data_IF_654271174612
#
_entry.id   IF_654271174612
#
_cell.length_a   1.000
_cell.length_b   1.000
_cell.length_c   1.000
_cell.angle_alpha   90.00
_cell.angle_beta   90.00
_cell.angle_gamma   90.00
#
_symmetry.space_group_name_H-M   'P 1'
#
loop_
_entity.id
_entity.type
_entity.pdbx_description
1 polymer ?
#
# COMPACT_ATOMS: atom_id res chain seq x y z
N UNK A 1 30.07 -17.68 36.87
CA UNK A 1 29.61 -18.36 35.61
C UNK A 1 28.14 -17.80 35.23
N UNK A 2 27.66 -16.55 35.41
CA UNK A 2 27.10 -15.32 34.91
C UNK A 2 26.13 -15.64 33.83
N UNK A 3 24.70 -16.00 34.21
CA UNK A 3 23.77 -16.14 32.65
C UNK A 3 23.85 -14.61 31.50
N UNK A 4 24.57 -14.44 30.58
CA UNK A 4 23.80 -13.25 29.49
C UNK A 4 22.65 -13.24 29.58
N UNK A 5 21.15 -12.48 29.16
CA UNK A 5 20.17 -12.89 29.04
C UNK A 5 20.44 -12.40 27.42
N UNK A 6 19.59 -13.14 26.71
CA UNK A 6 19.50 -13.53 25.28
C UNK A 6 19.10 -11.83 24.60
N UNK A 7 19.31 -11.43 23.40
CA UNK A 7 18.80 -10.38 22.39
C UNK A 7 18.08 -10.42 22.14
N UNK A 8 16.55 -9.68 22.33
CA UNK A 8 15.39 -9.15 21.82
C UNK A 8 15.54 -9.14 20.51
N UNK A 9 14.74 -9.77 19.49
CA UNK A 9 15.17 -10.03 17.97
C UNK A 9 14.28 -9.00 17.31
N UNK A 10 15.77 -8.77 16.30
CA UNK A 10 14.89 -7.29 15.18
C UNK A 10 13.50 -7.93 14.37
N UNK A 11 12.57 -7.17 14.62
CA UNK A 11 11.40 -7.83 14.08
C UNK A 11 11.64 -6.38 12.81
N UNK A 12 12.57 -6.96 11.38
CA UNK A 12 12.31 -6.48 10.20
C UNK A 12 11.48 -6.35 9.46
N UNK A 13 10.64 -5.46 9.76
CA UNK A 13 8.93 -5.49 8.95
C UNK A 13 9.26 -5.18 7.40
N UNK A 14 9.60 -5.99 6.54
CA UNK A 14 9.24 -6.33 5.02
C UNK A 14 7.78 -7.17 5.01
N UNK A 15 7.68 -5.56 3.91
CA UNK A 15 6.15 -5.97 3.15
C UNK A 15 6.69 -6.43 1.56
N UNK A 16 5.91 -7.26 0.84
CA UNK A 16 6.01 -7.70 -0.67
C UNK A 16 5.22 -6.78 -1.13
N UNK A 17 5.97 -6.11 -1.97
CA UNK A 17 5.35 -5.74 -3.94
C UNK A 17 5.32 -6.37 -5.03
N UNK A 18 4.38 -6.77 -5.50
CA UNK A 18 5.32 -7.76 -7.03
C UNK A 18 5.85 -6.58 -7.62
N UNK A 19 7.01 -6.53 -7.83
CA UNK A 19 7.74 -5.60 -9.11
C UNK A 19 7.81 -6.61 -10.52
N UNK A 20 7.55 -5.78 -11.67
CA UNK A 20 7.79 -5.28 -12.90
C UNK A 20 9.36 -7.04 -12.97
N UNK A 21 8.81 -7.73 -13.72
CA UNK A 21 10.40 -8.42 -14.20
C UNK A 21 10.88 -8.02 -15.13
N UNK A 22 12.10 -7.57 -14.38
CA UNK A 22 13.27 -6.83 -15.03
C UNK A 22 13.38 -7.52 -16.68
N UNK A 23 13.84 -7.03 -17.50
CA UNK A 23 14.40 -7.70 -19.05
C UNK A 23 15.55 -7.36 -18.83
N UNK A 24 16.90 -7.88 -18.31
CA UNK A 24 18.30 -8.10 -19.00
C UNK A 24 18.74 -9.45 -18.19
N UNK A 25 19.59 -10.28 -18.40
CA UNK A 25 19.88 -10.57 -19.93
C UNK A 25 21.04 -11.88 -19.80
N UNK A 26 20.64 -12.72 -20.58
CA UNK A 26 21.81 -13.79 -21.00
C UNK A 26 21.75 -14.28 -22.82
N UNK A 27 22.71 -13.90 -23.23
CA UNK A 27 23.19 -14.36 -24.71
C UNK A 27 22.56 -14.20 -25.34
N UNK A 28 22.41 -13.19 -26.45
CA UNK A 28 23.11 -13.39 -27.94
C UNK A 28 22.27 -13.64 -28.73
N UNK A 29 20.97 -12.48 -29.58
CA UNK A 29 20.68 -12.80 -30.65
C UNK A 29 20.70 -11.21 -31.01
N UNK A 30 21.94 -10.72 -31.87
CA UNK A 30 21.92 -9.23 -32.25
C UNK A 30 20.73 -8.70 -32.65
N UNK A 31 20.72 -7.35 -32.82
CA UNK A 31 20.10 -6.39 -33.35
C UNK A 31 19.08 -6.85 -34.36
N UNK A 32 17.64 -5.77 -34.09
CA UNK A 32 17.13 -5.10 -34.79
C UNK A 32 15.49 -4.84 -34.95
N UNK A 33 14.90 -4.04 -34.22
CA UNK A 33 13.14 -3.63 -34.13
C UNK A 33 12.81 -3.48 -32.80
N UNK A 34 12.74 -1.82 -32.50
CA UNK A 34 12.30 -1.09 -31.49
C UNK A 34 10.31 -1.93 -32.29
N UNK A 35 9.53 -2.89 -31.68
CA UNK A 35 8.11 -2.66 -31.74
C UNK A 35 7.16 -3.88 -31.35
N UNK A 36 8.58 -5.23 -30.98
CA UNK A 36 7.59 -6.19 -30.69
C UNK A 36 6.99 -6.55 -29.51
N UNK A 37 7.73 -6.85 -28.62
CA UNK A 37 7.13 -7.25 -26.97
C UNK A 37 5.56 -6.45 -27.19
N UNK A 38 5.29 -5.35 -27.48
CA UNK A 38 4.09 -4.93 -26.89
C UNK A 38 3.25 -6.15 -27.67
N UNK A 39 3.78 -6.67 -28.92
CA UNK A 39 2.15 -7.75 -29.21
C UNK A 39 1.92 -8.87 -28.77
N UNK A 40 2.63 -9.58 -28.54
CA UNK A 40 2.36 -10.71 -27.82
C UNK A 40 1.05 -10.43 -27.01
N UNK A 41 0.56 -9.63 -26.32
CA UNK A 41 0.36 -9.71 -25.00
C UNK A 41 -1.24 -8.91 -25.31
N UNK A 42 -1.69 -9.34 -27.01
CA UNK A 42 -2.89 -8.63 -27.60
C UNK A 42 -3.68 -9.93 -27.60
N UNK A 43 -3.23 -11.00 -27.27
CA UNK A 43 -3.76 -12.28 -27.52
C UNK A 43 -4.24 -12.67 -25.84
N UNK A 44 -4.48 -12.21 -24.72
CA UNK A 44 -4.58 -12.97 -23.79
C UNK A 44 -6.67 -13.48 -23.47
N UNK A 45 -6.77 -14.65 -23.50
CA UNK A 45 -7.85 -15.51 -23.53
C UNK A 45 -8.32 -15.07 -22.13
N UNK A 46 -10.18 -14.39 -22.27
CA UNK A 46 -10.88 -14.37 -20.89
C UNK A 46 -10.73 -15.45 -19.85
N UNK A 47 -11.26 -16.74 -20.33
CA UNK A 47 -11.26 -17.79 -19.67
C UNK A 47 -10.16 -18.32 -19.03
N UNK A 48 -9.41 -18.33 -20.04
CA UNK A 48 -7.78 -19.12 -19.27
C UNK A 48 -7.20 -17.85 -18.50
N UNK A 49 -7.77 -16.45 -18.59
CA UNK A 49 -7.03 -15.32 -17.55
C UNK A 49 -7.58 -15.76 -16.58
N UNK A 50 -9.48 -16.22 -16.59
CA UNK A 50 -9.61 -16.38 -15.58
C UNK A 50 -9.82 -17.63 -14.50
N UNK A 51 -9.07 -18.98 -15.62
CA UNK A 51 -8.97 -20.13 -14.90
C UNK A 51 -7.22 -19.67 -14.00
N UNK A 52 -6.84 -18.80 -14.00
CA UNK A 52 -5.75 -18.76 -13.35
C UNK A 52 -5.69 -17.61 -12.61
N UNK A 53 -6.60 -17.38 -12.37
CA UNK A 53 -6.99 -15.90 -10.73
C UNK A 53 -8.03 -16.40 -9.98
N UNK A 54 -9.14 -17.88 -10.75
CA UNK A 54 -10.36 -17.28 -9.93
C UNK A 54 -10.38 -18.64 -8.68
N UNK A 55 -10.38 -18.12 -7.55
CA UNK A 55 -10.50 -19.60 -6.64
C UNK A 55 -11.96 -20.30 -6.97
N UNK A 56 -11.91 -21.88 -6.16
CA UNK A 56 -12.83 -22.66 -6.33
C UNK A 56 -13.93 -22.04 -5.29
N UNK A 57 -15.15 -22.00 -6.39
CA UNK A 57 -16.38 -21.57 -6.06
C UNK A 57 -16.94 -21.67 -4.14
N UNK A 58 -16.35 -22.83 -3.97
CA UNK A 58 -16.72 -23.03 -2.30
C UNK A 58 -16.08 -21.95 -1.40
N UNK A 59 -14.28 -21.81 -1.31
CA UNK A 59 -13.53 -21.16 -1.08
C UNK A 59 -13.81 -19.49 -1.41
N UNK A 60 -14.52 -19.13 -2.75
CA UNK A 60 -15.19 -17.82 -2.76
C UNK A 60 -16.35 -17.51 -1.85
N UNK A 61 -17.10 -18.41 -1.38
CA UNK A 61 -18.64 -18.43 -0.81
C UNK A 61 -18.29 -18.23 0.89
N UNK A 62 -17.26 -19.24 1.00
CA UNK A 62 -16.72 -19.33 2.75
C UNK A 62 -16.10 -18.23 3.38
N UNK A 63 -15.38 -17.62 2.10
CA UNK A 63 -14.76 -16.35 1.94
C UNK A 63 -15.13 -14.85 2.45
N UNK A 64 -16.74 -14.89 1.60
CA UNK A 64 -17.54 -14.04 1.40
C UNK A 64 -18.45 -13.89 2.73
N UNK A 65 -19.11 -15.03 3.27
CA UNK A 65 -19.67 -15.14 4.38
C UNK A 65 -18.85 -15.48 5.91
N UNK A 66 -17.39 -15.57 6.15
CA UNK A 66 -16.57 -15.35 7.22
C UNK A 66 -16.83 -13.66 6.76
N UNK A 67 -16.45 -12.92 6.35
CA UNK A 67 -16.19 -11.67 6.13
C UNK A 67 -17.57 -10.57 6.30
N UNK A 68 -18.83 -11.45 5.92
CA UNK A 68 -19.92 -10.80 6.82
C UNK A 68 -20.27 -11.20 7.93
N UNK A 69 -20.21 -11.81 8.21
CA UNK A 69 -20.75 -12.39 9.33
C UNK A 69 -19.04 -12.12 10.76
N UNK A 70 -18.27 -11.46 10.33
CA UNK A 70 -17.43 -10.68 10.87
C UNK A 70 -16.58 -11.79 12.20
N UNK A 71 -16.20 -13.27 11.65
CA UNK A 71 -15.96 -14.63 11.87
C UNK A 71 -15.29 -15.38 10.86
N UNK A 72 -13.87 -16.27 11.43
CA UNK A 72 -13.44 -16.88 10.56
C UNK A 72 -13.22 -18.45 11.01
N UNK A 73 -13.80 -18.74 11.96
CA UNK A 73 -14.13 -19.79 12.98
C UNK A 73 -15.01 -20.55 12.46
N UNK A 74 -16.45 -20.08 12.34
CA UNK A 74 -17.74 -20.73 12.08
C UNK A 74 -17.73 -20.94 10.49
N UNK A 75 -17.24 -21.83 9.46
CA UNK A 75 -17.35 -22.31 8.41
C UNK A 75 -18.61 -23.38 8.03
N UNK A 76 -19.60 -23.53 7.36
CA UNK A 76 -20.76 -24.48 6.82
C UNK A 76 -20.05 -25.47 6.52
N UNK A 77 -20.57 -26.79 7.12
CA UNK A 77 -19.84 -27.88 7.01
C UNK A 77 -20.50 -28.46 4.94
N UNK A 78 -21.62 -28.03 4.73
CA UNK A 78 -21.39 -28.15 3.21
C UNK A 78 -20.60 -27.51 2.20
N UNK A 79 -19.48 -26.46 2.59
CA UNK A 79 -18.75 -26.17 2.33
C UNK A 79 -17.01 -26.92 2.33
N UNK A 80 -17.33 -27.21 3.37
CA UNK A 80 -16.04 -28.32 3.53
C UNK A 80 -15.97 -29.65 3.07
N UNK A 81 -16.91 -29.92 2.01
CA UNK A 81 -16.88 -31.02 0.76
C UNK A 81 -16.77 -30.71 -0.33
N UNK A 82 -15.13 -31.35 -1.00
CA UNK A 82 -14.96 -30.71 -1.72
C UNK A 82 -15.58 -31.45 -2.81
N UNK A 83 -16.13 -30.53 -3.94
CA UNK A 83 -16.91 -30.86 -5.52
C UNK A 83 -15.61 -31.50 -6.19
N UNK A 84 -15.74 -32.84 -6.04
CA UNK A 84 -15.22 -34.04 -7.05
C UNK A 84 -14.18 -33.13 -7.86
N UNK A 85 -12.56 -33.29 -7.14
CA UNK A 85 -11.29 -34.05 -8.23
C UNK A 85 -10.69 -32.63 -9.16
N UNK A 86 -11.46 -31.82 -9.61
CA UNK A 86 -11.03 -30.89 -11.42
C UNK A 86 -11.64 -29.44 -10.50
N UNK A 87 -12.53 -29.70 -9.66
CA UNK A 87 -13.13 -28.58 -9.20
C UNK A 87 -12.28 -27.60 -7.61
N UNK A 88 -11.72 -28.43 -7.56
CA UNK A 88 -11.09 -28.25 -6.19
C UNK A 88 -9.24 -28.48 -6.24
N UNK A 89 -9.12 -27.58 -7.22
CA UNK A 89 -7.42 -27.24 -7.32
C UNK A 89 -7.20 -25.95 -7.33
N UNK A 90 -6.02 -25.54 -6.46
CA UNK A 90 -5.89 -24.43 -6.31
C UNK A 90 -5.61 -23.32 -7.89
N UNK A 91 -6.34 -22.16 -8.54
CA UNK A 91 -5.15 -21.60 -9.21
C UNK A 91 -4.28 -21.60 -9.12
N UNK A 92 -3.57 -21.22 -10.59
CA UNK A 92 -2.16 -21.16 -10.41
C UNK A 92 -1.86 -19.62 -9.44
N UNK A 93 -2.13 -18.33 -9.83
CA UNK A 93 -1.96 -17.07 -9.07
C UNK A 93 -3.84 -16.72 -8.33
N UNK A 94 -4.24 -17.38 -7.39
CA UNK A 94 -5.21 -16.56 -6.82
C UNK A 94 -5.12 -15.35 -6.27
N UNK A 95 -6.01 -14.38 -7.20
CA UNK A 95 -6.08 -13.46 -7.00
C UNK A 95 -7.32 -12.67 -6.32
N UNK A 96 -7.55 -11.64 -5.83
CA UNK A 96 -8.01 -10.85 -4.66
C UNK A 96 -7.91 -9.20 -5.17
N UNK A 97 -8.80 -8.71 -5.61
CA UNK A 97 -8.87 -7.04 -6.09
C UNK A 97 -9.56 -6.02 -5.25
N UNK A 98 -8.57 -5.08 -4.50
CA UNK A 98 -9.74 -4.11 -3.96
C UNK A 98 -9.69 -3.05 -4.83
N UNK A 99 -10.79 -2.53 -4.35
CA UNK A 99 -11.09 -1.35 -5.63
C UNK A 99 -12.04 -0.50 -4.71
N UNK A 100 -11.28 1.23 -4.53
CA UNK A 100 -11.60 2.87 -4.63
C UNK A 100 -12.37 3.40 -5.43
N UNK A 101 -13.84 2.74 -5.61
CA UNK A 101 -15.07 3.49 -6.61
C UNK A 101 -14.55 4.96 -6.74
N UNK A 102 -14.15 5.79 -5.63
CA UNK A 102 -13.79 7.60 -5.36
C UNK A 102 -12.39 7.83 -6.21
N UNK A 103 -11.43 6.80 -6.28
CA UNK A 103 -10.62 7.15 -7.69
C UNK A 103 -10.68 7.23 -8.94
N UNK A 104 -10.09 7.28 -9.67
CA UNK A 104 -9.66 7.32 -11.40
C UNK A 104 -11.24 8.02 -11.95
N UNK A 105 -11.66 9.19 -11.00
CA UNK A 105 -12.35 10.36 -12.83
C UNK A 105 -14.07 9.36 -12.31
N UNK A 106 -14.29 8.60 -10.65
CA UNK A 106 -15.18 8.27 -11.10
C UNK A 106 -16.20 6.98 -11.80
N UNK A 107 -14.89 6.37 -12.65
CA UNK A 107 -15.52 5.20 -13.50
C UNK A 107 -15.46 3.76 -12.72
N UNK A 108 -15.23 3.98 -11.18
CA UNK A 108 -15.40 2.89 -10.41
C UNK A 108 -16.64 1.82 -10.07
N UNK A 109 -17.59 2.10 -10.46
CA UNK A 109 -18.68 0.82 -10.58
C UNK A 109 -18.24 0.05 -12.15
N UNK A 110 -18.09 0.71 -13.08
CA UNK A 110 -17.71 0.43 -15.00
C UNK A 110 -16.65 -0.51 -14.59
N UNK A 111 -15.72 -0.07 -13.50
CA UNK A 111 -14.48 -0.68 -13.43
C UNK A 111 -14.53 -1.65 -12.81
N UNK A 112 -15.36 -1.84 -11.31
CA UNK A 112 -15.93 -2.85 -10.45
C UNK A 112 -16.43 -4.15 -11.78
N UNK A 113 -17.68 -3.38 -12.24
CA UNK A 113 -17.96 -5.08 -13.05
C UNK A 113 -17.46 -5.59 -13.99
N UNK A 114 -16.69 -4.79 -14.58
CA UNK A 114 -15.60 -5.25 -15.38
C UNK A 114 -14.10 -6.26 -15.33
N UNK A 115 -13.92 -6.50 -14.02
CA UNK A 115 -12.94 -7.09 -13.28
C UNK A 115 -13.89 -8.15 -12.72
N UNK A 116 -14.67 -7.85 -12.01
CA UNK A 116 -16.32 -9.18 -11.84
C UNK A 116 -16.20 -9.99 -13.12
N UNK A 117 -16.35 -9.49 -14.40
CA UNK A 117 -16.45 -9.87 -15.44
C UNK A 117 -15.05 -10.84 -15.58
N UNK A 118 -13.93 -10.25 -15.90
CA UNK A 118 -12.41 -10.78 -15.91
C UNK A 118 -12.34 -12.47 -14.56
N UNK A 119 -12.72 -12.37 -13.47
CA UNK A 119 -12.64 -12.85 -12.58
C UNK A 119 -13.88 -13.36 -11.93
N UNK A 120 -14.58 -12.81 -10.79
CA UNK A 120 -15.35 -13.30 -10.24
C UNK A 120 -16.20 -12.30 -9.51
N UNK A 121 -17.28 -12.36 -8.78
CA UNK A 121 -18.02 -10.91 -7.71
C UNK A 121 -17.32 -11.00 -6.43
N UNK A 122 -17.20 -12.19 -6.08
CA UNK A 122 -16.57 -12.58 -4.50
C UNK A 122 -15.37 -12.22 -4.20
N UNK A 123 -14.55 -11.72 -5.56
CA UNK A 123 -12.82 -11.82 -5.31
C UNK A 123 -12.58 -10.14 -5.48
N UNK A 124 -13.80 -9.65 -5.82
CA UNK A 124 -13.64 -7.85 -5.92
C UNK A 124 -14.01 -7.29 -4.80
N UNK A 125 -13.59 -6.88 -4.19
CA UNK A 125 -14.15 -6.68 -2.91
C UNK A 125 -14.24 -4.36 -3.04
N UNK A 126 -15.02 -3.49 -2.89
CA UNK A 126 -15.45 -2.51 -2.86
C UNK A 126 -14.88 -2.08 -1.22
N UNK A 127 -13.92 -1.06 -1.26
CA UNK A 127 -13.49 -0.83 -0.15
C UNK A 127 -14.17 0.70 0.67
N UNK A 128 -14.96 0.57 0.35
CA UNK A 128 -16.36 1.14 0.85
C UNK A 128 -17.45 0.44 1.62
N UNK A 129 -17.86 -0.96 0.72
CA UNK A 129 -18.19 -1.93 1.61
C UNK A 129 -17.42 -3.35 2.69
N UNK A 130 -15.90 -3.51 1.93
CA UNK A 130 -15.36 -4.68 2.39
C UNK A 130 -13.69 -3.74 3.34
N UNK A 131 -13.75 -3.12 4.46
CA UNK A 131 -12.27 -2.69 4.72
C UNK A 131 -11.10 -3.93 4.42
N UNK A 132 -10.09 -3.46 4.46
CA UNK A 132 -8.72 -4.78 4.05
C UNK A 132 -9.09 -5.42 5.80
N UNK A 133 -8.82 -4.47 6.81
CA UNK A 133 -8.55 -5.31 7.96
C UNK A 133 -9.69 -6.13 8.00
N UNK A 134 -10.66 -6.10 7.51
CA UNK A 134 -11.92 -7.32 7.44
C UNK A 134 -11.47 -8.45 6.65
N UNK A 135 -11.30 -8.22 5.61
CA UNK A 135 -10.66 -9.50 4.42
C UNK A 135 -9.28 -9.80 4.96
N UNK A 136 -8.53 -8.83 5.61
CA UNK A 136 -7.03 -9.83 6.16
C UNK A 136 -7.40 -10.99 7.62
N UNK A 137 -8.38 -10.06 8.45
CA UNK A 137 -8.81 -10.80 9.68
C UNK A 137 -9.98 -12.28 9.22
N UNK A 138 -10.83 -12.03 8.52
CA UNK A 138 -11.54 -12.80 7.66
C UNK A 138 -11.56 -13.78 6.61
N UNK A 139 -11.19 -13.24 5.65
CA UNK A 139 -11.02 -13.86 4.41
C UNK A 139 -9.27 -15.18 4.79
N UNK A 140 -8.94 -14.18 4.86
CA UNK A 140 -7.54 -14.98 5.22
C UNK A 140 -7.86 -15.78 6.14
N UNK A 141 -7.88 -15.57 7.03
CA UNK A 141 -8.50 -16.47 8.38
C UNK A 141 -9.43 -17.47 8.15
N UNK A 142 -10.35 -17.28 7.01
CA UNK A 142 -11.08 -18.58 6.81
C UNK A 142 -10.47 -19.14 5.62
N UNK A 143 -9.38 -19.02 5.31
CA UNK A 143 -8.75 -19.98 4.48
C UNK A 143 -7.29 -21.20 5.47
N UNK A 144 -6.90 -19.36 6.34
CA UNK A 144 -6.17 -20.38 7.66
C UNK A 144 -7.27 -21.67 8.31
N UNK A 145 -8.11 -21.47 8.56
CA UNK A 145 -9.08 -22.16 9.05
C UNK A 145 -9.35 -23.45 8.56
N UNK A 146 -9.69 -23.73 7.13
CA UNK A 146 -9.83 -24.36 6.37
C UNK A 146 -8.60 -25.65 5.84
N UNK A 147 -7.57 -24.81 5.66
CA UNK A 147 -6.40 -25.11 5.81
C UNK A 147 -6.01 -26.23 7.10
N UNK A 148 -6.18 -25.51 8.29
CA UNK A 148 -6.04 -26.09 9.13
C UNK A 148 -6.92 -27.44 9.60
N UNK A 149 -8.16 -27.15 9.33
CA UNK A 149 -9.28 -28.55 9.13
C UNK A 149 -8.97 -29.55 7.99
N UNK A 150 -7.67 -29.45 7.02
CA UNK A 150 -7.30 -30.26 6.27
C UNK A 150 -7.38 -29.60 4.45
N UNK A 151 -7.92 -28.82 4.34
CA UNK A 151 -8.19 -28.36 2.88
C UNK A 151 -7.17 -28.12 2.12
N UNK A 152 -6.28 -29.07 1.22
CA UNK A 152 -5.10 -28.99 0.90
C UNK A 152 -5.73 -27.75 -0.03
N UNK A 153 -6.75 -27.56 -1.12
CA UNK A 153 -7.09 -26.38 -1.57
C UNK A 153 -6.70 -25.27 -1.11
N UNK A 154 -7.28 -25.09 0.01
CA UNK A 154 -7.41 -23.70 0.64
C UNK A 154 -6.35 -23.39 1.50
N UNK A 155 -5.55 -24.57 1.33
CA UNK A 155 -3.94 -24.30 2.19
C UNK A 155 -2.71 -23.61 0.69
N UNK A 156 -3.13 -24.15 -0.44
CA UNK A 156 -2.44 -23.78 -1.53
C UNK A 156 -3.08 -22.47 -2.36
N UNK A 157 -4.18 -22.17 -2.10
CA UNK A 157 -4.78 -21.01 -2.19
C UNK A 157 -3.78 -19.90 -1.75
N UNK A 158 -4.30 -19.99 -0.48
CA UNK A 158 -3.53 -19.29 1.01
C UNK A 158 -1.99 -19.07 0.76
N UNK A 159 -1.38 -19.47 -0.21
CA UNK A 159 0.40 -19.61 0.21
C UNK A 159 0.63 -18.53 -1.21
N UNK A 160 -0.97 -19.18 -2.23
CA UNK A 160 -0.32 -18.66 -3.87
C UNK A 160 -1.10 -17.03 -4.01
N UNK A 161 -1.93 -16.68 -3.09
CA UNK A 161 -2.86 -15.82 -2.97
C UNK A 161 -1.72 -14.42 -3.80
N UNK A 162 -2.18 -13.47 -4.11
CA UNK A 162 -1.77 -12.62 -4.47
C UNK A 162 -3.07 -11.08 -4.40
N UNK A 163 -2.92 -9.61 -3.82
CA UNK A 163 -3.85 -8.77 -3.60
C UNK A 163 -3.38 -7.57 -4.66
N UNK A 164 -4.40 -7.36 -5.45
CA UNK A 164 -4.22 -6.46 -6.53
C UNK A 164 -4.89 -4.89 -5.62
N UNK A 165 -4.65 -3.74 -6.12
CA UNK A 165 -5.23 -2.50 -5.45
C UNK A 165 -5.17 -1.74 -6.35
N UNK A 166 -7.03 -1.27 -6.94
CA UNK A 166 -7.09 -0.04 -8.03
C UNK A 166 -7.47 0.84 -6.94
N UNK A 167 -6.23 1.91 -7.30
CA UNK A 167 -6.74 3.30 -6.32
C UNK A 167 -5.31 4.00 -6.43
N UNK A 168 -5.38 5.01 -5.65
CA UNK A 168 -3.87 5.59 -5.91
C UNK A 168 -3.06 5.54 -4.73
N UNK A 169 -2.43 5.87 -4.13
CA UNK A 169 -0.78 5.91 -3.25
C UNK A 169 -1.74 5.46 -1.94
N UNK A 170 -2.59 6.63 -1.67
CA UNK A 170 -2.97 6.42 -0.05
C UNK A 170 -4.64 5.36 -0.08
N UNK A 171 -4.91 4.69 -0.79
CA UNK A 171 -5.69 3.50 -1.14
C UNK A 171 -4.08 2.02 -0.67
N UNK A 172 -3.49 2.41 -1.88
CA UNK A 172 -2.63 1.09 -1.82
C UNK A 172 -1.79 0.95 -0.12
N UNK A 173 -1.25 2.27 0.65
CA UNK A 173 -0.53 2.55 1.57
C UNK A 173 -1.97 1.57 2.72
N UNK A 174 -3.57 2.26 2.79
CA UNK A 174 -4.41 1.25 3.64
C UNK A 174 -4.47 0.10 3.56
N UNK A 175 -4.40 -0.41 2.00
CA UNK A 175 -3.82 -2.26 2.05
C UNK A 175 -2.98 -2.78 2.74
N UNK A 176 -1.84 -1.79 2.11
CA UNK A 176 -0.17 -2.17 2.91
C UNK A 176 -0.02 -2.19 4.38
N UNK A 177 -0.85 -1.37 5.35
CA UNK A 177 -1.27 -1.28 6.50
C UNK A 177 -1.60 -2.15 7.37
N UNK A 178 -2.58 -2.55 6.51
CA UNK A 178 -3.52 -3.85 7.54
C UNK A 178 -2.78 -5.11 6.97
N UNK A 179 -1.73 -5.51 5.93
CA UNK A 179 -1.13 -6.67 5.38
C UNK A 179 0.32 -6.44 6.59
N UNK A 180 0.77 -5.61 6.86
CA UNK A 180 1.67 -5.67 7.65
C UNK A 180 1.61 -5.38 9.09
N UNK A 181 -0.27 -6.19 9.49
CA UNK A 181 -0.59 -6.38 11.10
C UNK A 181 -0.36 -7.89 11.21
N UNK A 182 -0.34 -8.74 10.02
CA UNK A 182 -0.22 -10.23 10.04
C UNK A 182 1.30 -10.70 9.94
N UNK A 183 2.42 -9.51 9.89
CA UNK A 183 4.11 -9.88 10.09
C UNK A 183 4.21 -9.69 11.17
N UNK A 184 3.29 -8.97 12.46
CA UNK A 184 3.56 -9.50 13.95
C UNK A 184 3.31 -10.63 14.41
N UNK A 185 2.43 -11.52 13.72
CA UNK A 185 2.47 -12.72 14.32
C UNK A 185 3.32 -13.76 14.20
N UNK A 186 3.93 -13.42 13.05
CA UNK A 186 5.52 -14.17 12.23
C UNK A 186 5.43 -15.36 11.34
N UNK A 187 3.91 -16.13 11.65
CA UNK A 187 3.30 -17.47 10.92
C UNK A 187 2.54 -16.79 9.97
N UNK A 188 2.62 -16.11 9.56
CA UNK A 188 1.39 -16.31 8.41
C UNK A 188 2.27 -15.75 7.20
N UNK A 189 1.69 -16.11 6.06
CA UNK A 189 1.63 -15.93 4.53
C UNK A 189 1.35 -14.20 4.02
N UNK A 190 2.43 -13.32 3.82
CA UNK A 190 1.68 -11.78 3.39
C UNK A 190 1.85 -11.96 1.92
N UNK A 191 0.55 -12.00 1.57
CA UNK A 191 0.00 -12.00 -0.06
C UNK A 191 1.03 -10.86 -0.48
N UNK A 192 1.74 -10.91 -1.79
CA UNK A 192 2.28 -9.63 -2.53
C UNK A 192 0.97 -8.66 -3.24
N UNK A 193 1.41 -7.51 -2.96
CA UNK A 193 0.46 -6.51 -3.64
C UNK A 193 0.84 -6.64 -4.90
N UNK A 194 0.00 -5.99 -6.12
CA UNK A 194 0.32 -5.25 -6.96
C UNK A 194 -0.58 -3.71 -7.38
N UNK A 195 -0.82 -2.72 -8.14
CA UNK A 195 -0.97 -2.02 -8.29
C UNK A 195 -2.21 -1.43 -9.60
N UNK A 196 -3.30 -1.26 -9.33
CA UNK A 196 -3.71 -0.52 -10.29
C UNK A 196 -4.11 0.87 -10.65
N UNK A 197 -3.03 1.72 -10.98
CA UNK A 197 -3.04 2.92 -11.23
C UNK A 197 -4.24 4.07 -11.58
N UNK A 198 -5.26 4.28 -10.32
CA UNK A 198 -6.39 4.78 -10.46
C UNK A 198 -6.04 6.37 -10.04
N UNK A 199 -5.45 6.83 -9.37
CA UNK A 199 -4.59 8.16 -8.55
C UNK A 199 -3.67 8.90 -9.68
N UNK A 200 -3.84 10.74 -9.06
CA UNK A 200 -2.84 11.59 -10.07
C UNK A 200 -1.63 10.95 -9.95
N UNK A 201 -1.02 10.91 -8.97
CA UNK A 201 0.41 10.46 -8.72
C UNK A 201 1.26 9.32 -8.78
N UNK A 202 0.55 8.47 -7.94
CA UNK A 202 0.94 6.91 -8.22
C UNK A 202 2.01 6.50 -8.40
N UNK A 203 3.56 7.21 -7.82
CA UNK A 203 4.37 7.06 -7.37
C UNK A 203 4.95 5.71 -6.74
N UNK A 204 4.08 4.63 -6.09
CA UNK A 204 4.25 3.30 -5.55
C UNK A 204 4.42 2.26 -7.38
N UNK A 205 3.43 3.07 -7.68
CA UNK A 205 2.85 2.29 -8.81
C UNK A 205 3.54 2.57 -9.72
N UNK A 206 4.94 3.46 -10.03
CA UNK A 206 5.68 3.83 -10.71
C UNK A 206 7.29 3.20 -10.79
N UNK A 207 7.44 3.28 -9.14
CA UNK A 207 8.74 2.79 -8.44
C UNK A 207 8.59 1.01 -8.81
N UNK A 208 7.37 0.41 -8.43
CA UNK A 208 6.94 -0.69 -9.28
C UNK A 208 6.90 -1.34 -10.15
N UNK A 209 6.96 0.02 -11.21
CA UNK A 209 6.64 -0.58 -12.71
C UNK A 209 5.37 -0.88 -13.48
N UNK A 210 4.12 -0.47 -12.62
CA UNK A 210 2.67 -0.62 -12.64
C UNK A 210 2.26 0.32 -13.72
N UNK A 211 3.27 1.18 -13.81
CA UNK A 211 2.53 2.67 -14.31
C UNK A 211 2.21 3.97 -13.79
N UNK A 212 2.46 4.88 -14.51
CA UNK A 212 1.84 6.09 -13.49
C UNK A 212 0.22 6.67 -14.03
N UNK A 213 -0.77 6.01 -15.04
CA UNK A 213 -1.95 6.20 -15.11
C UNK A 213 -2.44 5.37 -15.62
N UNK A 214 -4.03 5.07 -15.32
CA UNK A 214 -4.91 4.35 -15.99
C UNK A 214 -5.10 4.16 -17.42
N UNK A 215 -5.02 3.71 -18.70
CA UNK A 215 -4.32 3.92 -19.98
C UNK A 215 -6.41 4.29 -20.76
N UNK A 216 -6.42 5.34 -21.57
CA UNK A 216 -7.46 5.24 -22.17
C UNK A 216 -8.36 4.00 -22.50
N UNK A 217 -7.63 3.63 -23.28
CA UNK A 217 -7.64 1.48 -23.48
C UNK A 217 -7.33 0.65 -22.36
N UNK A 218 -8.54 0.99 -21.26
CA UNK A 218 -8.38 0.56 -20.06
C UNK A 218 -8.82 -0.83 -20.19
N UNK A 219 -9.52 -1.25 -21.08
CA UNK A 219 -10.16 -2.57 -21.24
C UNK A 219 -9.28 -4.11 -21.26
N UNK A 220 -8.44 -3.55 -22.27
CA UNK A 220 -7.51 -4.38 -22.91
C UNK A 220 -6.47 -4.35 -21.45
N UNK A 221 -6.20 -3.18 -20.85
CA UNK A 221 -5.37 -2.78 -20.40
C UNK A 221 -5.30 -3.72 -19.11
N UNK A 222 -6.49 -3.89 -19.04
CA UNK A 222 -6.58 -4.83 -17.48
C UNK A 222 -6.43 -6.02 -17.51
N UNK A 223 -6.71 -6.72 -18.69
CA UNK A 223 -6.69 -7.98 -19.13
C UNK A 223 -4.77 -8.13 -18.64
N UNK A 224 -4.11 -7.11 -19.11
CA UNK A 224 -2.61 -7.30 -19.33
C UNK A 224 -1.90 -7.33 -18.14
N UNK A 225 -2.75 -6.26 -17.05
CA UNK A 225 -2.50 -5.93 -15.91
C UNK A 225 -2.32 -7.40 -14.99
N UNK A 226 -4.01 -7.96 -15.02
CA UNK A 226 -4.11 -9.00 -14.15
C UNK A 226 -3.39 -9.88 -14.74
N UNK A 227 -3.01 -10.34 -16.20
CA UNK A 227 -2.18 -11.37 -16.18
C UNK A 227 -0.52 -11.04 -16.01
N UNK A 228 -0.01 -9.66 -15.67
CA UNK A 228 1.42 -9.55 -16.05
C UNK A 228 1.49 -9.56 -13.71
N UNK A 229 0.20 -9.58 -13.31
CA UNK A 229 0.64 -9.56 -12.03
C UNK A 229 0.43 -11.13 -11.68
N UNK A 230 0.07 -12.22 -12.20
CA UNK A 230 -0.03 -13.31 -12.10
C UNK A 230 1.77 -13.98 -12.29
N UNK A 231 2.48 -13.53 -13.29
CA UNK A 231 3.70 -13.64 -13.74
C UNK A 231 5.33 -12.57 -12.96
N UNK A 232 4.16 -11.67 -12.61
CA UNK A 232 5.19 -10.88 -11.90
C UNK A 232 6.21 -11.20 -10.76
N UNK A 233 7.62 -10.85 -10.72
CA UNK A 233 8.49 -10.98 -9.79
C UNK A 233 8.00 -10.55 -8.23
N UNK A 234 8.19 -11.10 -7.48
CA UNK A 234 7.95 -10.44 -5.89
C UNK A 234 9.50 -9.36 -5.37
N UNK A 235 9.15 -8.39 -5.21
CA UNK A 235 10.07 -7.43 -5.07
C UNK A 235 9.47 -7.17 -3.15
N UNK A 236 10.98 -7.00 -2.51
CA UNK A 236 10.63 -6.51 -0.62
C UNK A 236 10.47 -4.86 -0.73
N UNK A 237 9.28 -4.18 -0.13
CA UNK A 237 9.26 -3.10 0.18
C UNK A 237 9.70 -2.93 1.63
N UNK A 238 10.83 -1.52 1.75
CA UNK A 238 10.77 -0.91 3.13
C UNK A 238 9.34 -0.03 3.30
N UNK A 239 9.31 -0.26 4.74
CA UNK A 239 8.45 0.80 5.52
C UNK A 239 9.07 1.53 6.50
N UNK A 240 8.50 2.90 6.45
CA UNK A 240 9.11 4.16 7.34
C UNK A 240 7.80 4.03 8.50
N UNK A 241 7.97 3.84 9.68
CA UNK A 241 7.46 3.28 10.99
C UNK A 241 7.77 5.27 11.40
N UNK A 242 6.78 5.46 11.44
CA UNK A 242 6.83 7.64 11.69
C UNK A 242 5.95 8.04 13.00
N UNK A 243 6.69 8.06 14.06
CA UNK A 243 6.01 8.78 15.35
C UNK A 243 5.89 10.24 15.29
N UNK A 244 4.70 10.84 15.65
CA UNK A 244 4.61 12.32 15.50
C UNK A 244 4.26 12.58 17.22
N UNK A 245 4.80 13.38 17.52
CA UNK A 245 5.03 13.82 18.89
C UNK A 245 4.36 15.26 19.48
N UNK A 246 3.11 15.57 19.63
CA UNK A 246 2.49 16.93 19.91
C UNK A 246 2.64 18.08 20.90
N UNK A 247 3.01 19.17 21.24
CA UNK A 247 2.48 19.68 22.34
C UNK A 247 1.32 19.27 23.22
N UNK A 248 1.19 19.69 24.79
CA UNK A 248 0.10 19.59 25.24
C UNK A 248 -1.14 20.94 24.82
N UNK A 249 -2.08 20.32 24.25
CA UNK A 249 -3.38 21.54 24.76
C UNK A 249 -4.10 21.20 23.26
N UNK A 250 -2.81 20.74 21.94
CA UNK A 250 -3.64 20.75 20.78
C UNK A 250 -4.26 19.63 20.37
N UNK A 251 -6.13 19.47 20.25
CA UNK A 251 -6.79 18.79 19.57
C UNK A 251 -6.73 18.47 17.52
N UNK A 252 -6.03 17.44 17.53
CA UNK A 252 -5.51 17.62 15.70
C UNK A 252 -6.44 16.25 15.25
N UNK A 253 -7.19 15.77 14.07
CA UNK A 253 -7.53 14.64 13.91
C UNK A 253 -6.86 14.54 12.94
N UNK A 254 -5.94 13.52 13.81
CA UNK A 254 -5.17 12.35 12.25
C UNK A 254 -5.53 12.30 11.22
N UNK A 255 -4.54 12.00 10.55
CA UNK A 255 -5.32 11.18 8.89
C UNK A 255 -5.40 9.73 9.20
N UNK A 256 -6.09 9.11 8.79
CA UNK A 256 -6.39 7.12 8.59
C UNK A 256 -5.06 6.34 8.81
N UNK A 257 -4.18 7.13 8.23
CA UNK A 257 -3.10 6.38 8.10
C UNK A 257 -2.22 6.64 9.71
N UNK A 258 -2.43 7.54 10.68
CA UNK A 258 -1.72 7.51 12.00
C UNK A 258 -2.67 7.32 12.63
N UNK A 259 -2.25 6.23 13.97
CA UNK A 259 -2.92 5.84 14.71
C UNK A 259 -2.68 6.67 16.12
N UNK A 260 -3.88 6.99 17.10
CA UNK A 260 -2.91 7.60 18.63
C UNK A 260 -2.26 6.27 18.74
N UNK A 261 -1.00 6.60 19.58
CA UNK A 261 -0.66 5.41 20.11
C UNK A 261 -0.45 5.62 21.58
N UNK A 262 -1.20 4.10 22.18
CA UNK A 262 -1.53 3.79 23.62
C UNK A 262 -0.03 4.12 24.66
N UNK A 263 0.95 3.65 23.95
CA UNK A 263 2.68 4.08 24.93
C UNK A 263 2.69 5.00 24.41
N UNK A 264 3.33 5.94 25.80
CA UNK A 264 4.44 6.44 25.39
C UNK A 264 6.09 6.22 24.65
N UNK A 265 5.63 6.21 23.34
CA UNK A 265 7.26 5.60 22.92
C UNK A 265 8.43 6.73 23.59
N UNK A 266 8.82 6.61 24.12
CA UNK A 266 10.02 7.03 24.61
C UNK A 266 11.25 7.04 23.74
N UNK A 267 10.95 8.09 22.62
CA UNK A 267 12.13 8.30 22.06
C UNK A 267 12.91 9.15 23.03
N UNK A 268 13.77 8.15 22.96
CA UNK A 268 14.72 8.28 24.30
C UNK A 268 14.68 9.92 25.07
N UNK A 269 14.95 9.85 26.24
CA UNK A 269 14.64 10.90 27.13
C UNK A 269 16.44 11.91 27.10
N UNK A 270 17.02 11.16 26.08
CA UNK A 270 18.48 11.56 25.95
C UNK A 270 18.96 12.54 25.08
N UNK A 271 18.08 12.99 24.31
CA UNK A 271 17.64 14.09 23.41
C UNK A 271 17.09 15.47 24.05
N UNK A 272 18.51 15.73 24.94
CA UNK A 272 17.79 17.18 25.91
C UNK A 272 18.15 18.55 24.51
N UNK A 273 16.67 18.58 24.29
CA UNK A 273 16.52 19.42 23.61
C UNK A 273 16.75 20.80 24.20
N UNK A 274 17.76 21.23 24.04
CA UNK A 274 17.84 22.68 24.68
C UNK A 274 16.94 23.83 24.11
N UNK A 275 16.29 24.15 25.24
CA UNK A 275 14.58 24.92 24.95
C UNK A 275 13.71 24.53 26.00
N UNK A 276 12.66 25.22 25.97
CA UNK A 276 11.43 25.48 26.80
C UNK A 276 10.59 24.17 26.06
N UNK A 277 10.55 22.97 25.96
CA UNK A 277 9.69 21.86 25.13
C UNK A 277 8.44 21.88 25.74
N UNK A 278 7.44 22.18 25.53
CA UNK A 278 5.79 22.27 26.23
C UNK A 278 5.88 20.86 26.40
N UNK A 279 5.32 20.29 27.49
CA UNK A 279 5.35 18.76 28.04
C UNK A 279 4.68 17.95 26.77
N UNK A 280 4.79 16.58 26.71
CA UNK A 280 4.57 15.88 25.53
C UNK A 280 3.22 15.66 25.87
N UNK A 281 2.52 15.36 25.16
CA UNK A 281 0.62 15.03 25.73
C UNK A 281 0.16 13.99 24.74
N UNK A 282 0.72 13.96 23.00
CA UNK A 282 -0.14 13.20 22.44
C UNK A 282 0.71 12.73 21.19
N UNK A 283 0.81 11.61 21.29
CA UNK A 283 1.89 10.79 19.80
C UNK A 283 1.25 9.92 19.47
N UNK A 284 1.31 9.86 17.72
CA UNK A 284 0.25 9.35 16.56
C UNK A 284 1.90 8.55 16.08
N UNK A 285 0.88 7.56 15.54
CA UNK A 285 1.86 6.36 15.33
C UNK A 285 1.82 5.71 13.88
N UNK A 286 2.42 5.99 12.46
CA UNK A 286 1.83 4.94 11.20
C UNK A 286 2.85 4.63 10.42
N UNK A 287 2.28 4.09 9.14
CA UNK A 287 3.69 3.56 8.58
C UNK A 287 3.58 4.13 6.83
N UNK A 288 4.62 4.67 6.66
CA UNK A 288 4.74 5.47 5.07
C UNK A 288 5.64 4.32 3.97
N UNK A 289 5.11 4.54 3.11
CA UNK A 289 6.43 3.75 2.14
C UNK A 289 6.75 4.13 1.12
N UNK A 290 6.83 5.82 0.70
CA UNK A 290 7.06 6.31 -0.10
C UNK A 290 8.06 7.55 0.03
N UNK A 291 7.17 9.14 0.65
CA UNK A 291 8.14 9.98 1.22
C UNK A 291 7.28 10.31 2.75
N UNK A 292 7.55 11.34 3.59
CA UNK A 292 7.32 12.07 4.55
C UNK A 292 7.78 13.29 4.18
N UNK A 293 7.21 14.59 4.48
CA UNK A 293 7.45 15.37 3.89
C UNK A 293 7.03 16.49 5.03
N UNK A 294 7.78 18.07 5.48
CA UNK A 294 7.03 18.74 6.29
C UNK A 294 7.62 20.14 5.31
N UNK A 295 6.96 21.49 6.09
CA UNK A 295 7.02 22.67 5.61
C UNK A 295 6.44 22.40 4.06
N UNK A 296 6.84 23.02 2.80
CA UNK A 296 6.45 23.88 1.73
C UNK A 296 6.14 23.00 0.93
N UNK A 297 6.38 21.39 0.57
CA UNK A 297 5.86 20.64 -0.33
C UNK A 297 4.44 19.86 0.69
N UNK A 298 4.64 20.00 2.04
CA UNK A 298 3.44 19.28 2.78
C UNK A 298 2.34 20.50 3.01
N UNK A 299 2.22 21.61 2.69
CA UNK A 299 1.53 22.76 2.90
C UNK A 299 1.01 22.80 1.15
N UNK A 300 1.31 22.30 0.63
CA UNK A 300 1.21 22.26 -0.95
C UNK A 300 0.43 21.58 -1.30
N UNK A 301 0.51 20.18 -0.60
CA UNK A 301 -0.01 18.67 -0.89
C UNK A 301 -1.43 18.58 0.40
N UNK A 302 -1.37 19.79 1.69
CA UNK A 302 -2.65 19.76 2.25
C UNK A 302 -3.65 20.90 1.70
N UNK A 303 -3.08 22.09 0.51
CA UNK A 303 -3.57 22.74 0.26
C UNK A 303 -4.34 22.42 -1.20
N UNK A 304 -4.06 21.43 -1.87
CA UNK A 304 -4.61 20.67 -2.96
C UNK A 304 -5.43 19.17 -2.38
N UNK A 305 -4.97 18.72 -1.34
CA UNK A 305 -6.46 17.76 -0.56
C UNK A 305 -7.60 18.29 0.01
N UNK A 306 -7.65 19.96 0.58
CA UNK A 306 -8.46 20.44 1.32
C UNK A 306 -9.43 20.72 0.30
N UNK A 307 -8.83 21.17 -1.28
CA UNK A 307 -9.68 21.62 -2.16
C UNK A 307 -10.32 20.77 -2.41
N UNK A 308 -9.56 19.21 -2.77
CA UNK A 308 -10.61 18.15 -3.26
C UNK A 308 -11.69 17.45 -2.72
N UNK A 309 -11.11 17.88 -1.44
CA UNK A 309 -12.58 17.57 -0.30
C UNK A 309 -13.34 18.86 -0.13
N UNK A 310 -13.36 20.05 -0.45
CA UNK A 310 -14.18 21.21 0.20
C UNK A 310 -15.29 20.80 -1.73
N UNK A 311 -14.57 20.57 -2.69
CA UNK A 311 -14.93 21.24 -3.87
C UNK A 311 -14.37 20.23 -5.08
N UNK A 312 -14.94 18.65 -4.85
CA UNK A 312 -14.45 17.37 -5.62
C UNK A 312 -14.98 17.78 -6.96
N UNK A 313 -15.64 18.71 -7.32
CA UNK A 313 -16.08 18.56 -8.62
C UNK A 313 -15.12 19.37 -9.70
N UNK A 314 -13.73 20.36 -8.61
CA UNK A 314 -13.12 20.61 -9.53
C UNK A 314 -11.85 19.74 -9.67
N UNK A 315 -11.66 18.88 -9.20
CA UNK A 315 -10.42 17.35 -8.94
C UNK A 315 -11.15 16.57 -9.16
N UNK A 316 -11.86 16.64 -10.69
CA UNK A 316 -12.47 14.89 -11.19
C UNK A 316 -11.16 14.29 -12.10
N UNK A 317 -10.24 15.23 -12.55
CA UNK A 317 -9.37 14.16 -13.53
C UNK A 317 -7.78 14.44 -13.44
N UNK A 318 -6.64 13.37 -13.62
CA UNK A 318 -5.77 13.50 -13.12
C UNK A 318 -4.87 15.00 -14.11
N UNK A 319 -5.17 15.55 -15.12
CA UNK A 319 -4.90 16.62 -15.61
C UNK A 319 -5.07 18.04 -15.03
N UNK A 320 -6.41 17.62 -14.59
CA UNK A 320 -6.89 19.13 -13.84
C UNK A 320 -6.36 19.25 -12.35
N UNK A 321 -6.15 18.00 -11.91
CA UNK A 321 -5.68 17.46 -10.48
C UNK A 321 -3.72 18.11 -10.60
N UNK A 322 -3.45 18.36 -11.43
CA UNK A 322 -1.83 18.67 -12.33
C UNK A 322 -1.67 19.85 -11.90
N UNK A 323 -2.92 20.71 -12.77
CA UNK A 323 -2.69 21.83 -13.15
C UNK A 323 -3.12 22.69 -11.62
N UNK A 324 -4.39 22.02 -10.46
CA UNK A 324 -4.56 22.74 -9.21
C UNK A 324 -3.07 22.80 -8.97
N UNK A 325 -2.78 21.49 -8.62
CA UNK A 325 -1.39 20.86 -7.68
C UNK A 325 -0.28 22.16 -7.74
N UNK A 326 -0.26 22.38 -9.43
CA UNK A 326 1.26 23.14 -9.85
C UNK A 326 0.61 24.39 -9.42
N UNK A 327 -0.76 25.59 -9.12
CA UNK A 327 -0.93 26.53 -8.81
C UNK A 327 -1.06 26.68 -7.33
N UNK A 328 -1.12 25.68 -6.80
CA UNK A 328 -0.75 25.81 -5.28
C UNK A 328 0.83 25.84 -5.10
N UNK A 329 1.84 25.22 -5.47
CA UNK A 329 3.18 25.33 -5.81
C UNK A 329 3.64 26.37 -6.40
N UNK A 330 2.55 27.43 -7.15
CA UNK A 330 3.42 28.23 -7.53
C UNK A 330 2.84 29.44 -6.23
N UNK A 331 1.68 29.51 -5.73
CA UNK A 331 0.85 30.77 -5.00
C UNK A 331 1.42 30.32 -3.40
N UNK A 332 1.36 29.31 -2.89
CA UNK A 332 1.76 28.70 -2.00
C UNK A 332 3.37 28.56 -1.65
N UNK A 333 4.67 27.91 -2.83
CA UNK A 333 5.66 27.37 -2.56
C UNK A 333 6.52 28.06 -2.85
N UNK A 334 7.12 28.33 -3.46
CA UNK A 334 8.82 29.26 -3.86
C UNK A 334 8.98 30.68 -4.07
N UNK A 335 7.73 30.85 -4.64
CA UNK A 335 7.54 32.80 -4.59
C UNK A 335 7.06 33.53 -3.23
N UNK A 336 6.35 32.91 -2.12
CA UNK A 336 5.72 33.41 -1.21
C UNK A 336 5.96 32.47 0.18
N UNK A 337 7.17 32.51 0.46
CA UNK A 337 7.48 31.70 1.80
C UNK A 337 8.47 32.74 2.98
N UNK A 338 7.33 32.83 4.14
CA UNK A 338 8.13 33.59 5.13
C UNK A 338 9.72 33.75 5.35
N UNK A 339 10.19 32.60 4.95
CA UNK A 339 11.69 32.14 5.28
C UNK A 339 12.19 33.02 4.26
N UNK A 340 12.03 33.95 2.86
CA UNK A 340 12.46 34.35 2.26
C UNK A 340 12.50 35.95 2.80
N UNK A 341 11.45 36.31 3.74
CA UNK A 341 11.51 37.57 4.71
C UNK A 341 12.20 38.00 6.10
N UNK A 342 12.49 36.48 6.28
CA UNK A 342 13.24 37.16 7.59
C UNK A 342 14.64 36.39 7.31
N UNK A 343 15.83 36.85 7.85
CA UNK A 343 17.15 36.72 7.42
C UNK A 343 17.39 35.74 8.28
N UNK A 344 16.65 35.70 9.79
CA UNK A 344 17.37 34.36 10.78
C UNK A 344 17.03 32.71 10.78
N UNK A 345 15.84 33.14 9.79
CA UNK A 345 15.06 31.44 8.95
C UNK A 345 15.59 31.02 8.05
N UNK A 346 16.40 31.75 7.56
CA UNK A 346 17.48 31.35 5.95
C UNK A 346 18.30 29.91 6.45
N UNK A 347 17.96 29.03 5.12
CA UNK A 347 19.02 28.13 5.57
C UNK A 347 18.48 26.86 6.15
N UNK A 348 18.42 25.65 6.11
CA UNK A 348 17.54 24.26 6.27
C UNK A 348 18.44 24.07 7.90
N UNK A 349 19.66 24.58 8.53
CA UNK A 349 20.46 24.37 9.27
C UNK A 349 19.49 25.79 10.65
N UNK A 350 18.85 26.31 10.13
CA UNK A 350 18.67 27.75 11.11
C UNK A 350 17.37 26.87 12.08
N UNK A 351 16.48 25.96 11.16
CA UNK A 351 15.16 25.72 11.16
C UNK A 351 14.73 24.24 11.68
N UNK A 352 16.02 23.16 11.53
CA UNK A 352 15.81 21.95 11.89
C UNK A 352 17.32 21.17 12.04
N UNK A 353 17.06 20.70 13.37
CA UNK A 353 18.01 19.59 13.72
C UNK A 353 17.48 18.29 13.43
N UNK A 354 18.70 17.69 12.44
CA UNK A 354 18.59 15.99 12.41
C UNK A 354 19.44 15.14 13.27
N UNK A 355 18.62 14.53 13.78
CA UNK A 355 19.67 13.64 14.81
C UNK A 355 19.23 11.94 14.20
N UNK A 356 20.57 10.98 14.45
CA UNK A 356 19.96 9.84 13.65
C UNK A 356 20.59 8.48 15.01
N UNK A 357 20.40 7.90 15.28
CA UNK A 357 20.24 6.54 15.90
C UNK A 357 20.95 5.29 15.40
N UNK A 358 21.81 4.21 15.23
CA UNK A 358 21.74 3.33 14.95
C UNK A 358 21.54 2.25 15.48
N UNK A 359 20.75 1.03 15.20
CA UNK A 359 20.16 0.07 15.90
C UNK A 359 20.73 -0.31 17.17
N UNK A 360 22.51 -0.72 17.00
CA UNK A 360 23.46 -0.73 17.80
C UNK A 360 23.84 0.02 19.05
N UNK A 361 23.90 1.22 19.16
CA UNK A 361 24.33 2.37 19.98
C UNK A 361 22.79 3.06 20.09
N UNK A 362 23.55 3.53 21.83
CA UNK A 362 22.45 4.44 22.40
C UNK A 362 22.53 5.55 22.54
N UNK A 363 23.62 6.34 22.08
CA UNK A 363 23.06 7.55 21.38
C UNK A 363 23.08 7.76 20.35
N UNK A 364 22.44 9.30 20.27
CA UNK A 364 22.10 9.95 19.07
C UNK A 364 23.26 10.79 18.46
N UNK A 365 23.36 10.70 16.98
CA UNK A 365 24.59 11.57 16.51
C UNK A 365 23.62 12.77 15.99
N UNK A 366 24.18 13.81 15.93
CA UNK A 366 23.91 14.64 15.20
C UNK A 366 24.24 14.88 14.08
N UNK A 367 23.38 14.90 12.60
CA UNK A 367 23.48 14.85 11.38
C UNK A 367 23.96 16.82 10.68
N UNK A 368 25.39 16.84 10.46
CA UNK A 368 25.47 18.16 10.19
C UNK A 368 24.84 18.12 9.04
N UNK A 369 23.79 19.64 9.32
CA UNK A 369 23.40 19.66 7.59
C UNK A 369 23.88 21.03 7.28
N UNK A 370 24.96 20.42 5.91
CA UNK A 370 25.33 21.61 4.84
C UNK A 370 24.87 22.93 4.79
N UNK A 371 25.79 24.16 4.55
CA UNK A 371 25.17 25.34 4.86
C UNK A 371 24.81 25.63 3.17
N UNK A 372 24.78 24.87 2.32
CA UNK A 372 24.78 24.72 0.53
C UNK A 372 23.56 23.98 0.39
N UNK A 373 22.63 23.57 1.17
CA UNK A 373 21.56 22.56 0.10
C UNK A 373 20.21 23.64 0.20
N UNK A 374 20.12 24.46 -0.76
CA UNK A 374 18.94 25.43 -0.80
C UNK A 374 19.32 26.03 -2.04
#
# INVERSE_FOLDING_TARGET
MEETPRSVGEASTTNFVAARPSAKTDDAVTMRGCGFANLALVGIDKEELRGRLAMPEYLRIAMRDCIKRKDSTEISDHLLLPGGAAADMAPHAPMVVFINPKSGGRHGPVLKERLQQLMTEEQVFDLTEVKPHEFVRYGLGCLDTLAAKGDECARECREKIRIMVAGGDGTVGWVLGCLGELHKDGKSHIPPVGVIPLGTGNDLSRSFSWGGSFPFAWRSAMKRTLHRATLGSIARLDSWKIVVSMPSGEVVDPPYSLKPTIEETALDQALDADGDVPPKAKSYEGVFYNYFSIGMDAQVAYGFHHLRNEKPYLAQGPVTNKIIYSSYSCTQGWFCTPCVNNPALRGLRNIMKIHIKKANCSEWEEIHVPKRFI
#
